data_IF_861761667919
#
_entry.id   IF_861761667919
#
_cell.length_a   1.000
_cell.length_b   1.000
_cell.length_c   1.000
_cell.angle_alpha   90.00
_cell.angle_beta   90.00
_cell.angle_gamma   90.00
#
_symmetry.space_group_name_H-M   'P 1'
#
loop_
_entity.id
_entity.type
_entity.pdbx_description
1 polymer ?
#
# COMPACT_ATOMS: atom_id res chain seq x y z
N UNK A 1 7.50 1.84 -22.62
CA UNK A 1 6.62 0.53 -21.68
C UNK A 1 7.34 1.19 -20.42
N UNK A 2 7.17 1.40 -19.51
CA UNK A 2 7.20 1.93 -18.31
C UNK A 2 7.04 0.67 -17.39
N UNK A 3 7.38 -0.17 -16.96
CA UNK A 3 7.18 -1.15 -16.00
C UNK A 3 7.09 -0.44 -14.75
N UNK A 4 5.68 -0.75 -14.05
CA UNK A 4 5.44 -0.03 -12.63
C UNK A 4 5.35 -1.00 -11.66
N UNK A 5 5.00 -2.11 -12.02
CA UNK A 5 4.53 -3.25 -10.96
C UNK A 5 5.61 -4.67 -11.05
N UNK A 6 5.54 -5.03 -10.01
CA UNK A 6 6.62 -6.13 -10.11
C UNK A 6 5.80 -7.57 -8.82
N UNK A 7 6.11 -8.65 -8.66
CA UNK A 7 5.92 -9.51 -7.91
C UNK A 7 7.90 -10.11 -7.35
N UNK A 8 7.99 -9.80 -6.21
CA UNK A 8 9.38 -10.54 -5.22
C UNK A 8 9.35 -12.00 -5.31
N UNK A 9 10.09 -12.57 -6.00
CA UNK A 9 9.97 -14.46 -6.33
C UNK A 9 10.65 -14.32 -4.61
N UNK A 10 9.87 -15.22 -3.74
CA UNK A 10 10.32 -15.41 -2.27
C UNK A 10 11.37 -16.14 -1.97
N UNK A 11 11.65 -17.21 -3.59
CA UNK A 11 12.78 -18.25 -2.44
C UNK A 11 13.83 -17.61 -2.72
N UNK A 12 14.28 -16.39 -3.49
CA UNK A 12 14.99 -15.87 -3.85
C UNK A 12 15.77 -14.66 -2.80
N UNK A 13 14.90 -14.72 -1.82
CA UNK A 13 14.72 -13.74 -0.49
C UNK A 13 15.87 -14.24 0.61
N UNK A 14 16.82 -13.78 0.94
CA UNK A 14 17.93 -14.52 1.94
C UNK A 14 17.59 -13.85 3.18
N UNK A 15 17.20 -14.27 4.06
CA UNK A 15 17.78 -14.01 5.67
C UNK A 15 18.88 -12.81 5.98
N UNK A 16 18.37 -11.43 6.53
CA UNK A 16 19.73 -10.84 6.71
C UNK A 16 19.79 -11.00 8.14
N UNK A 17 20.62 -10.42 8.45
CA UNK A 17 21.25 -10.48 10.19
C UNK A 17 20.49 -9.48 11.35
N UNK A 18 20.38 -8.23 10.19
CA UNK A 18 20.11 -6.75 10.96
C UNK A 18 18.77 -6.94 10.65
N UNK A 19 17.53 -6.60 11.73
CA UNK A 19 16.74 -6.42 11.19
C UNK A 19 16.00 -4.77 11.37
N UNK A 20 15.46 -4.26 10.20
CA UNK A 20 14.99 -2.82 10.12
C UNK A 20 13.73 -2.63 11.14
N UNK A 21 13.87 -0.98 11.75
CA UNK A 21 12.62 -0.52 12.39
C UNK A 21 11.68 -0.41 11.60
N UNK A 22 10.33 -1.56 12.64
CA UNK A 22 8.78 -1.02 11.77
C UNK A 22 7.71 -0.32 12.82
N UNK A 23 7.39 0.66 12.17
CA UNK A 23 6.58 2.13 12.88
C UNK A 23 5.12 1.43 12.30
N UNK A 24 4.19 1.08 12.85
CA UNK A 24 2.81 0.84 13.08
C UNK A 24 1.75 2.44 12.69
N UNK A 25 1.30 2.61 11.84
CA UNK A 25 0.29 3.72 11.57
C UNK A 25 -0.74 3.42 12.12
N UNK A 26 -1.42 3.69 13.14
CA UNK A 26 -2.91 3.14 13.45
C UNK A 26 -3.53 4.62 13.50
N UNK A 27 -5.31 4.47 13.66
CA UNK A 27 -6.17 5.70 13.72
C UNK A 27 -7.47 4.88 15.17
N UNK A 28 -7.71 6.66 15.09
CA UNK A 28 -8.95 6.06 16.37
C UNK A 28 -10.08 5.51 15.72
N UNK A 29 -11.14 4.91 16.31
CA UNK A 29 -12.66 4.29 15.90
C UNK A 29 -12.92 5.28 14.77
N UNK A 30 -13.25 4.31 13.15
CA UNK A 30 -13.86 5.25 12.17
C UNK A 30 -14.89 6.65 11.99
N UNK A 31 -14.95 7.52 11.35
CA UNK A 31 -15.82 8.57 11.46
C UNK A 31 -16.28 8.65 9.93
N UNK A 32 -17.18 9.59 9.54
CA UNK A 32 -17.41 9.38 8.28
C UNK A 32 -16.43 10.68 7.82
N UNK A 33 -15.87 11.40 8.57
CA UNK A 33 -15.09 12.43 8.06
C UNK A 33 -13.46 11.72 7.55
N UNK A 34 -13.50 10.50 7.85
CA UNK A 34 -12.38 10.05 7.55
C UNK A 34 -10.90 10.20 7.84
N UNK A 35 -10.02 9.25 8.62
CA UNK A 35 -9.06 9.64 9.72
C UNK A 35 -7.43 9.75 8.44
N UNK A 36 -7.48 9.26 7.23
CA UNK A 36 -6.55 9.76 6.17
C UNK A 36 -5.64 8.57 6.46
N UNK A 37 -5.26 7.74 7.52
CA UNK A 37 -4.32 6.26 7.93
C UNK A 37 -3.58 6.10 6.87
N UNK A 38 -4.01 5.90 5.36
CA UNK A 38 -3.00 5.32 4.46
C UNK A 38 -2.22 6.66 3.67
N UNK A 39 -2.74 7.61 4.05
CA UNK A 39 -2.50 9.40 3.37
C UNK A 39 -1.00 9.04 4.55
N UNK A 40 -1.38 9.22 5.69
CA UNK A 40 -0.13 9.51 6.43
C UNK A 40 0.73 8.46 6.52
N UNK A 41 0.48 7.15 5.97
CA UNK A 41 1.50 5.95 5.70
C UNK A 41 2.30 6.50 5.30
N UNK A 42 1.63 6.88 3.52
CA UNK A 42 2.70 7.36 2.51
C UNK A 42 3.52 8.42 3.00
N UNK A 43 2.39 9.21 3.54
CA UNK A 43 3.62 10.78 3.48
C UNK A 43 4.83 10.72 4.65
N UNK A 44 4.31 9.57 5.63
CA UNK A 44 5.00 10.00 6.78
C UNK A 44 6.49 9.06 5.85
N UNK A 45 6.54 7.56 5.34
CA UNK A 45 7.37 7.41 4.39
C UNK A 45 8.45 8.32 3.32
N UNK A 46 7.71 8.77 2.60
CA UNK A 46 7.95 10.18 1.67
C UNK A 46 9.60 10.80 2.12
N UNK A 47 8.11 11.53 3.69
CA UNK A 47 9.34 12.60 4.73
C UNK A 47 10.74 11.52 5.36
N UNK A 48 10.60 10.56 5.39
CA UNK A 48 11.76 9.34 6.22
C UNK A 48 12.61 9.57 5.03
N UNK A 49 12.08 9.38 3.66
CA UNK A 49 12.92 9.38 2.14
C UNK A 49 13.59 10.99 1.94
N UNK A 50 13.05 11.31 2.30
CA UNK A 50 13.35 13.06 2.28
C UNK A 50 14.38 13.52 3.73
N UNK A 51 14.51 12.53 4.65
CA UNK A 51 15.57 12.62 5.76
C UNK A 51 16.64 11.54 5.57
N UNK A 52 16.46 10.73 3.48
CA UNK A 52 17.73 10.26 3.55
C UNK A 52 17.73 8.83 4.57
N UNK A 53 16.28 8.21 5.15
CA UNK A 53 16.33 7.10 5.31
C UNK A 53 15.94 6.10 4.09
N UNK A 54 16.52 5.01 4.13
CA UNK A 54 15.88 3.84 3.86
C UNK A 54 14.59 3.28 4.31
N UNK A 55 13.45 3.77 3.34
CA UNK A 55 12.10 3.22 4.21
C UNK A 55 10.93 2.67 3.01
N UNK A 56 10.51 1.54 3.35
CA UNK A 56 9.38 0.80 2.70
C UNK A 56 8.39 1.29 3.13
N UNK A 57 7.26 1.11 2.81
CA UNK A 57 5.51 0.55 3.09
C UNK A 57 5.07 -0.06 2.65
N UNK A 58 3.92 -1.12 3.97
CA UNK A 58 3.62 -2.26 3.41
C UNK A 58 2.14 -1.42 3.40
N UNK A 59 1.30 -1.95 2.65
CA UNK A 59 -0.47 -1.61 2.38
C UNK A 59 -0.98 -2.93 2.16
N UNK A 60 -2.67 -2.70 2.78
CA UNK A 60 -3.62 -3.74 1.71
C UNK A 60 -3.71 -3.18 0.51
N UNK A 61 -3.38 -4.35 -0.45
CA UNK A 61 -4.27 -4.42 -1.78
C UNK A 61 -6.22 -4.31 -1.20
N UNK A 62 -6.62 -3.32 -2.14
CA UNK A 62 -8.41 -2.99 -1.53
C UNK A 62 -8.85 -4.20 -2.21
N UNK A 63 -9.87 -4.47 -1.82
CA UNK A 63 -10.92 -5.43 -2.51
C UNK A 63 -11.50 -4.58 -3.62
N UNK A 64 -12.07 -5.51 -4.55
CA UNK A 64 -12.64 -5.00 -5.89
C UNK A 64 -14.09 -4.27 -6.02
N UNK A 65 -15.13 -4.91 -4.83
CA UNK A 65 -15.98 -5.04 -4.53
C UNK A 65 -16.51 -3.21 -4.20
N UNK A 66 -15.88 -2.66 -3.24
CA UNK A 66 -15.88 -1.39 -2.68
C UNK A 66 -15.46 -0.31 -3.59
N UNK A 67 -14.80 -0.53 -4.77
CA UNK A 67 -14.12 0.31 -5.65
C UNK A 67 -15.56 0.68 -6.95
N UNK A 68 -16.33 0.26 -6.63
CA UNK A 68 -17.27 0.49 -7.57
C UNK A 68 -18.60 1.30 -6.55
N UNK A 69 -17.96 1.68 -5.21
CA UNK A 69 -19.02 2.10 -4.88
C UNK A 69 -18.53 3.66 -4.11
N UNK A 70 -19.11 3.64 -2.60
CA UNK A 70 -18.52 5.25 -2.01
C UNK A 70 -16.90 5.50 -2.21
N UNK A 71 -16.04 4.09 -1.35
CA UNK A 71 -14.77 4.09 -1.08
C UNK A 71 -13.44 4.58 -2.21
N UNK A 72 -13.28 5.36 -2.10
CA UNK A 72 -12.73 6.04 -2.62
C UNK A 72 -10.94 6.18 -1.94
N UNK A 73 -9.94 6.00 -2.20
CA UNK A 73 -8.49 5.88 -1.52
C UNK A 73 -7.95 5.07 -0.65
N UNK A 74 -7.93 3.68 -0.43
CA UNK A 74 -7.15 2.90 -0.18
C UNK A 74 -5.43 2.86 0.01
N UNK A 75 -4.96 3.77 -1.26
CA UNK A 75 -3.67 3.68 -1.52
C UNK A 75 -3.19 4.98 -1.09
N UNK A 76 -3.88 6.11 0.06
CA UNK A 76 -3.46 6.89 0.27
C UNK A 76 -4.68 7.82 -0.54
N UNK A 77 -3.63 9.41 -0.55
CA UNK A 77 -4.66 10.87 -1.29
C UNK A 77 -3.79 11.53 -1.63
N UNK A 78 -4.45 12.87 -2.53
CA UNK A 78 -3.83 14.54 -2.36
C UNK A 78 -2.47 13.48 -3.10
N UNK A 79 -1.27 14.51 -2.30
CA UNK A 79 0.65 14.24 -3.16
C UNK A 79 1.03 13.33 -2.07
N UNK A 80 0.53 12.27 -1.64
CA UNK A 80 0.70 11.43 -0.64
C UNK A 80 -0.05 9.69 -1.18
N UNK A 81 0.61 9.26 -2.17
CA UNK A 81 -0.62 8.06 -2.77
C UNK A 81 0.41 7.43 -3.74
N UNK A 82 0.17 6.09 -3.17
CA UNK A 82 0.80 5.06 -4.21
C UNK A 82 -0.22 4.53 -5.32
N UNK A 83 0.75 4.75 -6.57
CA UNK A 83 0.09 4.65 -7.86
C UNK A 83 1.16 3.37 -8.57
N UNK A 84 0.44 3.18 -9.15
CA UNK A 84 -0.71 3.32 -10.47
C UNK A 84 -1.82 2.47 -9.32
N UNK A 85 -2.87 3.84 -9.20
CA UNK A 85 -4.03 3.79 -8.71
C UNK A 85 -5.00 2.47 -9.39
N UNK A 86 -5.50 2.59 -10.83
CA UNK A 86 -6.44 1.96 -11.69
C UNK A 86 -5.77 0.89 -11.07
N UNK A 87 -4.59 0.30 -11.63
CA UNK A 87 -4.06 -1.45 -11.68
C UNK A 87 -4.68 -1.57 -10.10
N UNK A 88 -3.94 -0.95 -9.15
CA UNK A 88 -4.44 -1.35 -7.87
C UNK A 88 -5.76 -1.81 -6.91
N UNK A 89 -6.36 -0.44 -7.78
CA UNK A 89 -8.16 -0.32 -7.06
C UNK A 89 -8.68 -1.45 -8.02
N UNK A 90 -8.13 -2.35 -8.78
CA UNK A 90 -8.99 -3.39 -10.04
C UNK A 90 -8.38 -4.50 -10.10
N UNK A 91 -7.61 -5.10 -11.16
CA UNK A 91 -7.45 -6.86 -10.79
C UNK A 91 -6.10 -6.50 -10.27
N UNK A 92 -5.62 -5.59 -10.06
CA UNK A 92 -3.49 -5.57 -9.32
C UNK A 92 -2.44 -6.43 -10.56
N UNK A 93 -2.11 -7.17 -9.29
CA UNK A 93 -1.53 -8.64 -9.92
C UNK A 93 -2.00 -10.15 -9.88
N UNK A 94 -3.78 -10.10 -9.83
CA UNK A 94 -4.46 -11.52 -9.51
C UNK A 94 -4.16 -11.87 -8.24
N UNK A 95 -3.98 -11.07 -7.12
CA UNK A 95 -4.17 -12.06 -6.00
C UNK A 95 -5.17 -12.27 -5.14
N UNK A 96 -6.55 -11.40 -5.36
CA UNK A 96 -7.61 -12.03 -5.06
C UNK A 96 -8.17 -13.01 -6.51
N UNK A 97 -8.25 -12.75 -7.24
CA UNK A 97 -8.53 -13.99 -8.70
C UNK A 97 -8.04 -15.35 -8.23
N UNK A 98 -6.89 -15.39 -7.50
CA UNK A 98 -5.96 -16.58 -7.46
C UNK A 98 -6.95 -17.43 -6.04
N UNK A 99 -7.13 -16.46 -4.95
CA UNK A 99 -8.08 -16.60 -3.69
C UNK A 99 -9.41 -16.96 -3.91
N UNK A 100 -9.83 -17.13 -4.70
CA UNK A 100 -11.68 -16.55 -4.85
C UNK A 100 -11.50 -17.92 -5.78
N UNK A 101 -10.69 -18.59 -6.77
CA UNK A 101 -10.88 -19.19 -6.95
C UNK A 101 -10.13 -20.94 -6.68
N UNK A 102 -9.75 -20.83 -5.13
CA UNK A 102 -9.71 -21.72 -3.96
C UNK A 102 -11.15 -22.65 -3.46
#
# INVERSE_FOLDING_TARGET
MVITKAKIDINKITPRDSKGKVVLVTAMSPTPAGEGKSTVTVGLADAFHELKKNVMVALREPALGPTFGIKGGATGGGYAQVLPMEDINLHFNGDFHAITNC
#
